data_IF_205203744279
#
_entry.id   IF_205203744279
#
_cell.length_a   1.000
_cell.length_b   1.000
_cell.length_c   1.000
_cell.angle_alpha   90.00
_cell.angle_beta   90.00
_cell.angle_gamma   90.00
#
_symmetry.space_group_name_H-M   'P 1'
#
loop_
_entity.id
_entity.type
_entity.pdbx_description
1 polymer ?
#
# COMPACT_ATOMS: atom_id res chain seq x y z
N UNK A 1 -34.79 -28.13 50.04
CA UNK A 1 -35.28 -27.64 50.48
C UNK A 1 -34.83 -26.25 50.98
N UNK A 2 -34.84 -25.15 50.49
CA UNK A 2 -35.96 -24.06 50.87
C UNK A 2 -35.25 -22.61 51.15
N UNK A 3 -35.00 -21.68 50.36
CA UNK A 3 -35.35 -20.65 50.44
C UNK A 3 -35.80 -19.35 51.35
N UNK A 4 -35.32 -18.46 51.57
CA UNK A 4 -36.30 -17.30 50.58
C UNK A 4 -35.70 -15.81 50.98
N UNK A 5 -35.56 -14.73 49.69
CA UNK A 5 -36.25 -13.73 49.62
C UNK A 5 -36.13 -12.66 50.47
N UNK A 6 -35.02 -11.68 50.17
CA UNK A 6 -35.72 -10.53 51.01
C UNK A 6 -36.15 -9.78 52.01
N UNK A 7 -36.38 -8.41 52.20
CA UNK A 7 -36.94 -7.35 51.88
C UNK A 7 -36.18 -5.80 51.60
N UNK A 8 -36.82 -4.98 50.69
CA UNK A 8 -36.48 -3.61 50.56
C UNK A 8 -36.80 -2.52 51.80
N UNK A 9 -36.15 -1.44 51.17
CA UNK A 9 -36.42 -0.04 51.60
C UNK A 9 -36.22 1.09 52.90
N UNK A 10 -35.52 2.43 52.32
CA UNK A 10 -35.96 3.01 53.48
C UNK A 10 -34.60 4.38 53.46
N UNK A 11 -34.55 5.51 51.98
CA UNK A 11 -33.89 6.41 52.14
C UNK A 11 -34.09 7.27 53.23
N UNK A 12 -33.45 7.64 53.42
CA UNK A 12 -33.00 9.13 54.59
C UNK A 12 -32.10 10.29 53.97
N UNK A 13 -31.93 11.11 53.58
CA UNK A 13 -31.58 12.37 52.76
C UNK A 13 -30.43 12.81 53.78
N UNK A 14 -29.30 12.61 53.51
CA UNK A 14 -28.22 13.88 53.79
C UNK A 14 -27.96 14.62 52.88
N UNK A 15 -27.99 15.96 52.94
CA UNK A 15 -27.75 17.36 51.92
C UNK A 15 -26.82 17.59 52.17
N UNK A 16 -25.80 17.49 51.39
CA UNK A 16 -24.46 17.83 51.27
C UNK A 16 -22.83 17.58 50.44
N UNK A 17 -23.66 18.23 49.42
CA UNK A 17 -22.40 18.51 48.33
C UNK A 17 -21.25 17.58 48.91
N UNK A 18 -20.88 17.21 47.25
CA UNK A 18 -20.12 17.13 46.19
C UNK A 18 -19.83 16.96 44.92
N UNK A 19 -20.74 17.86 44.00
CA UNK A 19 -20.28 17.70 42.39
C UNK A 19 -19.04 17.16 42.22
N UNK A 20 -18.98 16.06 41.53
CA UNK A 20 -18.07 15.82 40.95
C UNK A 20 -17.97 14.44 39.96
N UNK A 21 -19.11 13.52 40.28
CA UNK A 21 -19.40 12.11 39.31
C UNK A 21 -20.76 11.38 38.86
N UNK A 22 -20.52 12.43 38.26
CA UNK A 22 -22.32 11.59 37.47
C UNK A 22 -22.20 12.52 36.15
N UNK A 23 -21.77 12.68 35.32
CA UNK A 23 -21.09 13.28 33.78
C UNK A 23 -20.38 12.39 33.11
N UNK A 24 -20.24 10.71 33.48
CA UNK A 24 -19.78 9.45 32.83
C UNK A 24 -20.60 8.53 33.06
N UNK A 25 -21.73 8.61 32.05
CA UNK A 25 -23.01 7.45 32.09
C UNK A 25 -24.12 7.52 31.24
N UNK A 26 -23.81 8.95 30.11
CA UNK A 26 -24.49 9.17 28.37
C UNK A 26 -23.87 9.59 27.53
N UNK A 27 -22.94 8.73 26.84
CA UNK A 27 -22.62 8.76 25.54
C UNK A 27 -22.71 7.82 24.51
N UNK A 28 -23.76 6.73 24.82
CA UNK A 28 -23.60 5.89 23.65
C UNK A 28 -24.87 6.22 23.27
N UNK A 29 -25.23 7.36 22.75
CA UNK A 29 -26.19 7.60 21.59
C UNK A 29 -25.30 7.43 20.39
N UNK A 30 -25.94 5.80 19.86
CA UNK A 30 -24.93 5.70 18.37
C UNK A 30 -25.81 6.49 17.46
N UNK A 31 -24.51 6.91 16.74
CA UNK A 31 -24.86 7.20 15.23
C UNK A 31 -25.34 6.15 14.56
N UNK A 32 -26.41 5.59 14.52
CA UNK A 32 -26.81 4.54 13.19
C UNK A 32 -27.01 5.74 12.53
N UNK A 33 -25.90 6.35 11.17
CA UNK A 33 -25.98 7.38 10.04
C UNK A 33 -26.14 5.89 9.23
N UNK A 34 -27.69 6.17 9.15
CA UNK A 34 -28.11 5.37 7.68
C UNK A 34 -27.24 5.45 6.86
N UNK A 35 -26.04 4.57 6.59
CA UNK A 35 -25.30 5.11 5.29
C UNK A 35 -25.87 5.05 3.90
N UNK A 36 -26.00 5.72 3.50
CA UNK A 36 -27.04 5.80 2.02
C UNK A 36 -25.50 5.84 0.95
N UNK A 37 -25.57 4.43 0.57
CA UNK A 37 -24.72 3.67 -0.37
C UNK A 37 -24.90 5.48 -1.42
N UNK A 38 -23.85 6.33 -1.42
CA UNK A 38 -23.93 7.57 -2.29
C UNK A 38 -22.17 6.93 -2.76
N UNK A 39 -22.61 5.77 -3.91
CA UNK A 39 -21.21 5.56 -4.56
C UNK A 39 -20.19 6.81 -5.00
N UNK A 40 -19.51 7.24 -4.01
CA UNK A 40 -18.99 8.36 -4.09
C UNK A 40 -17.38 7.94 -4.93
N UNK A 41 -17.08 8.77 -5.93
CA UNK A 41 -15.69 8.22 -6.04
C UNK A 41 -14.61 8.33 -4.93
N UNK A 42 -14.43 7.94 -3.82
CA UNK A 42 -13.46 8.42 -3.05
C UNK A 42 -12.33 7.93 -3.30
N UNK A 43 -10.86 7.82 -2.51
CA UNK A 43 -9.51 7.65 -2.63
C UNK A 43 -9.79 5.79 -2.61
N UNK A 44 -9.68 5.50 -3.79
CA UNK A 44 -9.67 4.05 -3.82
C UNK A 44 -8.86 3.63 -3.02
N UNK A 45 -9.24 2.75 -1.64
CA UNK A 45 -8.03 1.95 -1.06
C UNK A 45 -6.97 1.48 -2.06
N UNK A 46 -5.78 1.15 -1.31
CA UNK A 46 -4.61 0.85 -2.29
C UNK A 46 -5.00 -1.06 -1.63
N UNK A 47 -4.41 -2.03 -2.67
CA UNK A 47 -4.76 -3.57 -2.39
C UNK A 47 -3.33 -3.82 -1.13
N UNK A 48 -3.83 -4.43 -0.40
CA UNK A 48 -3.20 -4.97 0.98
C UNK A 48 -1.41 -4.78 0.52
N UNK A 49 -1.05 -5.94 -0.95
CA UNK A 49 0.14 -5.91 -2.06
C UNK A 49 0.69 -4.71 -2.55
N UNK A 50 0.53 -3.94 -2.70
CA UNK A 50 0.45 -2.38 -3.28
C UNK A 50 0.66 -1.94 -2.27
N UNK A 51 -0.29 -1.48 -1.19
CA UNK A 51 0.71 -1.14 0.27
C UNK A 51 1.59 -1.95 0.99
N UNK A 52 1.91 -3.08 1.01
CA UNK A 52 3.16 -3.98 1.48
C UNK A 52 4.33 -3.28 0.39
N UNK A 53 4.13 -3.61 -0.42
CA UNK A 53 5.17 -3.27 -1.61
C UNK A 53 5.64 -1.60 -1.44
N UNK A 54 4.61 -0.86 -1.12
CA UNK A 54 5.29 0.40 -0.84
C UNK A 54 5.55 0.94 0.26
N UNK A 55 5.36 -0.44 1.78
CA UNK A 55 6.23 0.00 2.59
C UNK A 55 7.45 -0.40 2.84
N UNK A 56 7.24 -2.05 2.55
CA UNK A 56 9.00 -2.52 2.09
C UNK A 56 10.28 -1.45 1.31
N UNK A 57 9.65 -0.91 -0.31
CA UNK A 57 9.84 0.34 -0.85
C UNK A 57 10.55 1.30 0.03
N UNK A 58 9.52 2.10 1.08
CA UNK A 58 9.99 3.08 1.69
C UNK A 58 11.00 2.64 2.85
N UNK A 59 10.83 1.43 3.37
CA UNK A 59 12.04 1.26 4.58
C UNK A 59 13.38 0.67 4.05
N UNK A 60 13.04 0.27 2.59
CA UNK A 60 14.70 -0.64 2.47
C UNK A 60 14.65 -0.05 1.33
N UNK A 61 14.62 0.74 0.22
CA UNK A 61 15.08 1.00 -0.96
C UNK A 61 15.15 2.90 -0.96
N UNK A 62 14.08 3.34 -0.70
CA UNK A 62 14.26 4.64 -0.81
C UNK A 62 15.17 5.71 -0.41
N UNK A 63 15.60 5.93 1.21
CA UNK A 63 15.94 6.83 2.18
C UNK A 63 17.46 6.87 1.94
N UNK A 64 17.83 6.06 1.04
CA UNK A 64 19.43 5.75 1.04
C UNK A 64 19.98 5.98 -0.47
N UNK A 65 19.53 5.09 -1.47
CA UNK A 65 19.29 4.89 -2.66
C UNK A 65 18.88 5.36 -3.64
N UNK A 66 17.49 5.10 -3.94
CA UNK A 66 16.64 4.63 -5.17
C UNK A 66 15.70 6.24 -5.30
N UNK A 67 15.70 7.01 -3.95
CA UNK A 67 14.91 8.26 -3.89
C UNK A 67 13.65 7.75 -3.42
N UNK A 68 12.48 8.97 -2.70
CA UNK A 68 11.37 8.86 -2.52
C UNK A 68 9.96 8.39 -3.87
N UNK A 69 9.47 7.24 -3.72
CA UNK A 69 8.51 6.52 -4.56
C UNK A 69 7.14 7.25 -4.09
N UNK A 70 6.25 7.20 -4.76
CA UNK A 70 4.80 7.54 -4.50
C UNK A 70 3.99 6.58 -3.30
N UNK A 71 3.47 6.91 -2.27
CA UNK A 71 3.00 6.21 -1.74
C UNK A 71 1.94 5.27 -2.71
N UNK A 72 1.46 4.49 -1.64
CA UNK A 72 0.32 3.39 -2.42
C UNK A 72 -1.06 3.82 -2.84
N UNK A 73 -1.74 4.91 -2.01
CA UNK A 73 -2.99 5.32 -2.65
C UNK A 73 -2.76 6.63 -3.64
N UNK A 74 -1.60 7.17 -3.83
CA UNK A 74 -1.24 7.99 -5.37
C UNK A 74 -1.24 6.48 -6.75
N UNK A 75 -0.30 5.80 -6.23
CA UNK A 75 -0.47 4.38 -7.03
C UNK A 75 -1.91 4.01 -7.60
N UNK A 76 -2.36 3.86 -6.66
CA UNK A 76 -3.86 3.38 -6.79
C UNK A 76 -5.29 4.40 -7.43
N UNK A 77 -4.82 5.67 -7.20
CA UNK A 77 -5.57 6.60 -7.96
C UNK A 77 -5.16 6.68 -9.27
N UNK A 78 -3.89 7.14 -9.48
CA UNK A 78 -3.59 7.06 -10.65
C UNK A 78 -4.19 5.84 -11.88
N UNK A 79 -4.21 4.45 -11.21
CA UNK A 79 -4.32 3.16 -11.78
C UNK A 79 -6.03 3.66 -12.11
N UNK A 80 -6.79 4.30 -10.95
CA UNK A 80 -7.90 4.25 -11.01
C UNK A 80 -8.54 5.30 -11.96
N UNK A 81 -8.05 6.27 -12.19
CA UNK A 81 -7.99 7.82 -12.77
C UNK A 81 -8.06 7.43 -14.56
N UNK A 82 -6.73 6.18 -14.70
CA UNK A 82 -6.13 6.63 -16.02
C UNK A 82 -5.17 7.54 -16.79
N UNK A 83 -4.97 8.07 -15.54
CA UNK A 83 -3.90 9.44 -16.10
C UNK A 83 -2.60 9.00 -16.12
N UNK A 84 -2.07 9.10 -17.05
CA UNK A 84 -0.37 8.80 -16.92
C UNK A 84 0.19 10.24 -16.91
N UNK A 85 0.18 10.50 -16.01
CA UNK A 85 0.58 11.84 -15.40
C UNK A 85 1.86 11.74 -14.17
N UNK A 86 2.62 11.17 -14.23
CA UNK A 86 3.54 11.13 -12.85
C UNK A 86 4.65 12.10 -13.01
N UNK A 87 4.75 13.36 -12.85
CA UNK A 87 6.29 13.87 -13.16
C UNK A 87 7.42 12.73 -12.52
N UNK A 88 8.37 13.27 -12.28
CA UNK A 88 10.02 12.09 -12.15
C UNK A 88 9.59 12.11 -10.68
N UNK A 89 9.25 11.05 -9.89
CA UNK A 89 9.07 11.21 -8.29
C UNK A 89 10.29 10.80 -7.65
N UNK A 90 11.75 10.13 -8.39
CA UNK A 90 12.79 10.04 -7.64
C UNK A 90 13.50 11.33 -7.10
N UNK A 91 12.87 11.99 -5.88
CA UNK A 91 13.12 13.05 -5.67
C UNK A 91 14.41 12.59 -4.52
N UNK A 92 15.49 13.39 -5.02
CA UNK A 92 16.93 13.22 -3.97
C UNK A 92 17.56 11.66 -4.40
N UNK A 93 17.35 11.16 -4.52
CA UNK A 93 18.40 10.04 -5.20
C UNK A 93 19.61 10.09 -5.30
N UNK A 94 21.37 9.48 -4.45
CA UNK A 94 22.13 10.04 -5.59
C UNK A 94 22.68 9.48 -6.59
N UNK A 95 23.52 10.37 -7.44
CA UNK A 95 23.39 9.98 -8.61
C UNK A 95 23.86 8.60 -9.50
N UNK A 96 25.15 7.81 -8.42
CA UNK A 96 25.06 6.30 -8.62
C UNK A 96 23.71 5.33 -8.48
N UNK A 97 22.75 5.86 -8.40
CA UNK A 97 21.38 4.79 -7.97
C UNK A 97 21.06 5.09 -9.15
N UNK A 98 19.67 4.24 -10.20
CA UNK A 98 18.89 4.78 -11.00
C UNK A 98 17.43 4.98 -10.02
N UNK A 99 16.85 5.72 -10.92
CA UNK A 99 15.37 5.79 -10.59
C UNK A 99 14.77 4.43 -11.22
N UNK A 100 14.34 3.77 -9.91
CA UNK A 100 13.32 2.83 -10.40
C UNK A 100 12.35 2.93 -10.66
N UNK A 101 11.38 4.39 -11.10
CA UNK A 101 9.92 4.66 -11.59
C UNK A 101 10.46 4.88 -12.76
N UNK A 102 11.26 4.89 -13.43
CA UNK A 102 11.42 4.84 -14.83
C UNK A 102 11.55 3.95 -15.38
N UNK A 103 11.71 4.11 -17.32
CA UNK A 103 11.11 2.74 -17.81
C UNK A 103 12.21 1.95 -18.21
N UNK A 104 13.23 3.11 -17.82
CA UNK A 104 14.44 2.21 -19.00
C UNK A 104 14.72 0.69 -18.57
N UNK A 105 15.01 0.37 -17.14
CA UNK A 105 15.26 -0.54 -16.62
C UNK A 105 14.19 -1.27 -16.01
N UNK A 106 12.72 -0.59 -15.22
CA UNK A 106 11.75 -2.04 -15.77
C UNK A 106 11.13 -2.55 -16.81
N UNK A 107 10.97 -2.07 -17.60
CA UNK A 107 10.56 -2.79 -18.60
C UNK A 107 11.51 -3.54 -19.36
N UNK A 108 12.24 -3.48 -19.37
CA UNK A 108 13.33 -4.75 -20.22
C UNK A 108 13.49 -5.61 -19.16
N UNK A 109 13.06 -6.00 -18.01
CA UNK A 109 13.10 -6.93 -17.24
C UNK A 109 12.18 -7.92 -16.49
N UNK A 110 11.95 -8.76 -16.56
CA UNK A 110 10.83 -10.05 -15.85
C UNK A 110 10.95 -9.88 -14.35
N UNK A 111 9.99 -10.13 -13.45
CA UNK A 111 9.64 -10.08 -12.33
C UNK A 111 10.45 -11.35 -11.55
N UNK A 112 11.36 -11.97 -12.38
CA UNK A 112 12.40 -13.08 -12.06
C UNK A 112 13.74 -12.55 -12.26
N UNK A 113 13.82 -11.72 -12.74
CA UNK A 113 15.16 -10.87 -12.89
C UNK A 113 15.57 -9.62 -12.02
N UNK A 114 14.33 -9.61 -12.15
CA UNK A 114 14.28 -8.34 -10.79
C UNK A 114 14.27 -8.38 -9.02
N UNK A 115 13.71 -9.61 -9.10
CA UNK A 115 13.85 -10.94 -7.86
C UNK A 115 15.21 -11.19 -7.58
N UNK A 116 15.71 -11.34 -8.58
CA UNK A 116 17.29 -11.82 -8.25
C UNK A 116 18.57 -11.05 -8.17
N UNK A 117 17.81 -9.36 -8.09
CA UNK A 117 18.66 -8.64 -8.65
C UNK A 117 18.43 -7.76 -6.64
N UNK A 118 17.26 -7.90 -6.33
CA UNK A 118 16.77 -8.09 -5.30
C UNK A 118 17.51 -8.58 -3.90
N UNK A 119 17.60 -10.04 -4.33
CA UNK A 119 18.24 -11.11 -3.46
C UNK A 119 19.88 -11.11 -3.08
N UNK A 120 20.35 -10.56 -4.36
CA UNK A 120 21.72 -11.10 -5.19
C UNK A 120 22.64 -9.60 -5.30
N UNK A 121 21.54 -8.57 -5.05
CA UNK A 121 22.26 -6.89 -5.16
C UNK A 121 22.91 -7.15 -6.62
N UNK A 122 24.17 -5.64 -6.65
CA UNK A 122 24.51 -5.92 -8.06
C UNK A 122 25.66 -6.09 -7.68
N UNK A 123 26.78 -6.31 -7.92
CA UNK A 123 28.04 -6.85 -7.92
C UNK A 123 28.98 -5.11 -8.52
N UNK A 124 30.24 -4.85 -7.77
CA UNK A 124 30.71 -3.64 -7.84
C UNK A 124 30.27 -2.29 -7.74
N UNK A 125 28.54 -2.55 -6.56
CA UNK A 125 27.93 -1.07 -6.64
C UNK A 125 27.25 -1.17 -4.85
N UNK A 126 27.50 0.16 -4.82
CA UNK A 126 26.51 -0.21 -2.94
C UNK A 126 25.28 -0.86 -2.90
N UNK A 127 24.18 -0.99 -3.92
CA UNK A 127 23.33 -2.13 -4.04
C UNK A 127 23.62 -3.42 -3.41
N UNK A 128 23.13 -3.62 -2.33
CA UNK A 128 23.40 -4.88 -1.59
C UNK A 128 22.15 -6.32 -1.73
N UNK A 129 22.40 -6.96 -1.71
CA UNK A 129 21.63 -7.86 -1.79
C UNK A 129 20.71 -8.44 -0.45
N UNK A 130 19.69 -8.37 -0.57
CA UNK A 130 18.58 -8.31 0.47
C UNK A 130 18.40 -9.70 1.01
N UNK A 131 18.44 -10.82 0.25
CA UNK A 131 18.32 -12.52 0.54
C UNK A 131 17.35 -13.00 0.74
N UNK A 132 17.00 -13.30 2.09
CA UNK A 132 15.75 -13.66 2.62
C UNK A 132 15.44 -13.04 3.91
N UNK A 133 15.52 -11.29 3.90
CA UNK A 133 15.94 -10.44 4.83
C UNK A 133 14.73 -9.94 5.38
N UNK A 134 13.60 -9.67 4.21
CA UNK A 134 12.02 -9.50 4.84
C UNK A 134 11.08 -9.99 5.36
N UNK A 135 10.59 -9.80 6.20
CA UNK A 135 9.75 -10.35 7.10
C UNK A 135 9.02 -11.50 6.14
N UNK A 136 7.90 -11.67 5.28
CA UNK A 136 7.58 -13.09 4.62
C UNK A 136 8.36 -13.39 3.69
N UNK A 137 9.83 -13.11 3.27
CA UNK A 137 10.84 -13.65 2.22
C UNK A 137 10.34 -13.34 0.86
N UNK A 138 9.90 -14.54 -0.21
CA UNK A 138 9.50 -14.20 -1.63
C UNK A 138 7.90 -13.74 -1.12
N UNK A 139 7.25 -13.19 -0.66
CA UNK A 139 5.71 -12.63 -1.03
C UNK A 139 6.24 -11.33 -0.36
N UNK A 140 7.11 -10.76 -0.14
CA UNK A 140 7.28 -9.44 0.57
C UNK A 140 8.27 -9.02 -0.85
N UNK A 141 9.13 -9.61 -1.53
CA UNK A 141 9.75 -9.98 -2.92
C UNK A 141 8.62 -9.58 -4.24
N UNK A 142 7.55 -10.10 -4.26
CA UNK A 142 6.39 -10.22 -5.22
C UNK A 142 5.58 -8.83 -4.74
N UNK A 143 5.05 -8.83 -3.53
CA UNK A 143 4.62 -7.52 -3.31
C UNK A 143 5.66 -6.32 -3.72
N UNK A 144 6.73 -6.16 -2.98
CA UNK A 144 8.03 -4.80 -3.65
C UNK A 144 8.07 -4.79 -4.77
N UNK A 145 7.95 -6.08 -6.13
CA UNK A 145 8.55 -6.02 -7.63
C UNK A 145 6.79 -5.50 -7.77
N UNK A 146 5.71 -6.07 -7.66
CA UNK A 146 4.33 -5.37 -8.06
C UNK A 146 3.79 -4.06 -7.77
N UNK A 147 4.64 -3.53 -6.76
CA UNK A 147 4.85 -2.06 -6.17
C UNK A 147 5.51 -1.48 -7.53
N UNK A 148 6.99 -1.69 -7.63
CA UNK A 148 7.72 -0.92 -8.57
C UNK A 148 6.97 -1.11 -9.78
N UNK A 149 6.21 -2.22 -10.48
CA UNK A 149 5.74 -2.35 -11.88
C UNK A 149 4.69 -1.35 -11.52
N UNK A 150 3.73 -1.09 -10.72
CA UNK A 150 2.71 -0.14 -10.71
C UNK A 150 2.68 1.31 -10.55
N UNK A 151 4.01 1.43 -10.07
CA UNK A 151 4.33 2.88 -9.54
C UNK A 151 4.98 2.88 -11.04
N UNK A 152 5.65 2.33 -11.82
CA UNK A 152 6.08 2.77 -12.76
C UNK A 152 5.15 3.16 -13.82
N UNK A 153 5.22 4.34 -14.48
CA UNK A 153 4.06 4.27 -15.64
C UNK A 153 4.72 3.86 -16.84
N UNK A 154 5.19 2.60 -17.00
CA UNK A 154 5.57 1.80 -18.39
C UNK A 154 4.28 1.36 -18.79
N UNK A 155 4.43 1.35 -19.95
CA UNK A 155 3.69 0.87 -21.16
C UNK A 155 4.16 -0.68 -21.04
N UNK A 156 3.11 -1.26 -21.06
CA UNK A 156 3.63 -2.78 -20.97
C UNK A 156 3.83 -3.06 -22.26
N UNK A 157 4.53 -3.84 -22.76
CA UNK A 157 4.61 -4.58 -24.15
C UNK A 157 3.32 -5.33 -24.32
N UNK A 158 2.32 -4.51 -25.22
CA UNK A 158 1.11 -6.07 -25.46
C UNK A 158 1.66 -7.07 -25.96
N UNK A 159 1.20 -8.23 -25.21
CA UNK A 159 1.47 -9.66 -25.15
C UNK A 159 0.94 -9.88 -26.77
N UNK A 160 2.32 -10.23 -27.37
CA UNK A 160 2.31 -10.69 -28.34
C UNK A 160 1.37 -11.12 -28.96
N UNK A 161 0.01 -10.66 -30.09
CA UNK A 161 -0.82 -11.56 -30.34
C UNK A 161 0.30 -11.94 -31.75
N UNK A 162 1.26 -13.20 -31.90
CA UNK A 162 1.58 -13.30 -33.04
C UNK A 162 0.23 -13.87 -34.14
N UNK A 163 0.30 -12.67 -34.65
CA UNK A 163 -0.21 -12.50 -36.14
C UNK A 163 0.83 -13.70 -37.05
N UNK A 164 -0.06 -14.63 -37.42
CA UNK A 164 0.48 -15.75 -38.39
C UNK A 164 0.96 -14.80 -39.71
N UNK A 165 1.96 -14.61 -39.97
CA UNK A 165 2.50 -13.88 -41.55
C UNK A 165 1.67 -13.66 -42.55
N UNK A 166 0.84 -12.52 -42.44
CA UNK A 166 0.48 -12.41 -44.07
C UNK A 166 1.56 -12.01 -44.83
N UNK A 167 2.29 -12.60 -45.52
CA UNK A 167 3.20 -11.65 -46.22
C UNK A 167 2.86 -11.22 -47.67
N UNK A 168 3.31 -10.18 -48.00
CA UNK A 168 2.46 -9.41 -48.73
C UNK A 168 3.77 -9.23 -50.12
N UNK A 169 3.52 -9.22 -51.18
CA UNK A 169 3.96 -10.18 -52.71
C UNK A 169 4.67 -9.30 -53.13
N UNK A 170 5.51 -10.05 -53.92
CA UNK A 170 6.78 -9.59 -54.83
C UNK A 170 6.63 -10.34 -56.34
N UNK A 171 5.86 -9.59 -57.69
CA UNK A 171 5.83 -9.65 -58.84
C UNK A 171 5.95 -11.19 -59.36
#
# INVERSE_FOLDING_TARGET
>A
MAATEGPYSGVTTSRGKTLCSLVMALALTGCAEEARVIAETGPQAPSPALARGAALYAGSCSDFCHGRGPSASEVASSIASSSVGFEPFARNAPSDAPDLFDCTWLATKSDSEIEQVIIAGIPNTRMIGFGSNFPEGKRDHAALIGYLRMASACETPSDGTEQPNSEPPIN
#
